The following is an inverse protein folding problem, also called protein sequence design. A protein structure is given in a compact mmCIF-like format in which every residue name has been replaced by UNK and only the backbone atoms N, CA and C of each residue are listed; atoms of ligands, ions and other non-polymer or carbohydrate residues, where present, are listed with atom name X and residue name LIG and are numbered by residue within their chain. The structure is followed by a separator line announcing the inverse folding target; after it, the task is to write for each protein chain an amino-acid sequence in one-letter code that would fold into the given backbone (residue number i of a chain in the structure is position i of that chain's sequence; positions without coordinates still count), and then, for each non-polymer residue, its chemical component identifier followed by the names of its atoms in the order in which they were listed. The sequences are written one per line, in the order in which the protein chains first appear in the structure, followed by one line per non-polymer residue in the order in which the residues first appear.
data_IF_764723917192
#
_entry.id   IF_764723917192
#
_cell.length_a   1.000
_cell.length_b   1.000
_cell.length_c   1.000
_cell.angle_alpha   90.00
_cell.angle_beta   90.00
_cell.angle_gamma   90.00
#
_symmetry.space_group_name_H-M   'P 1'
#
loop_
_entity.id
_entity.type
_entity.pdbx_description
1 polymer ?
#
# COMPACT_ATOMS: atom_id res chain seq x y z
N UNK A 1 -6.05 -5.15 -0.98
CA UNK A 1 -5.88 -4.74 -2.60
C UNK A 1 -6.00 -3.35 -2.48
N UNK A 2 -7.08 -2.53 -1.62
CA UNK A 2 -7.64 -1.45 -1.86
C UNK A 2 -6.33 -0.54 -1.40
N UNK A 3 -5.82 -0.84 -0.22
CA UNK A 3 -4.59 0.17 0.43
C UNK A 3 -3.53 0.10 -0.46
N UNK A 4 -3.45 -1.35 -1.18
CA UNK A 4 -2.13 -1.30 -1.96
C UNK A 4 -2.48 -0.52 -3.42
N UNK A 5 -3.06 -0.56 -3.90
CA UNK A 5 -3.58 0.78 -4.78
C UNK A 5 -3.42 1.60 -4.76
N UNK A 6 -3.90 2.44 -3.30
CA UNK A 6 -3.65 3.91 -2.97
C UNK A 6 -2.21 4.19 -2.96
N UNK A 7 -1.48 3.37 -2.20
CA UNK A 7 -0.18 2.98 -1.89
C UNK A 7 0.86 3.20 -3.67
N UNK A 8 0.62 2.58 -4.39
CA UNK A 8 1.04 2.61 -5.86
C UNK A 8 1.06 3.85 -6.70
N UNK A 9 -0.22 4.31 -6.16
CA UNK A 9 -0.86 5.31 -6.79
C UNK A 9 0.15 6.82 -6.38
N UNK A 10 0.21 7.00 -5.23
CA UNK A 10 0.83 7.99 -4.58
C UNK A 10 2.64 7.90 -5.15
N UNK A 11 2.96 6.29 -5.35
CA UNK A 11 4.09 6.54 -5.97
C UNK A 11 4.12 6.94 -7.59
N UNK A 12 3.19 6.17 -8.16
CA UNK A 12 3.48 6.80 -9.80
C UNK A 12 2.96 8.01 -9.76
N UNK A 13 2.08 8.75 -8.78
CA UNK A 13 2.06 10.45 -8.94
C UNK A 13 3.32 10.87 -8.95
N UNK A 14 3.77 10.92 -7.65
CA UNK A 14 5.00 11.23 -7.61
C UNK A 14 6.53 11.19 -8.01
N UNK A 15 6.32 9.90 -9.01
CA UNK A 15 8.11 9.39 -9.28
C UNK A 15 7.04 9.54 -11.08
N UNK A 16 6.45 10.24 -11.29
CA UNK A 16 6.56 10.08 -12.66
C UNK A 16 6.31 11.66 -13.37
N UNK A 17 6.25 11.73 -14.59
CA UNK A 17 5.78 13.35 -15.10
C UNK A 17 4.32 13.49 -15.34
N UNK A 18 3.57 12.53 -15.08
CA UNK A 18 1.89 12.42 -14.80
C UNK A 18 1.56 13.95 -14.41
N UNK A 19 1.97 14.22 -13.65
CA UNK A 19 1.53 15.47 -12.96
C UNK A 19 2.15 16.47 -13.42
N UNK A 20 3.33 16.80 -14.00
CA UNK A 20 3.87 17.84 -14.51
C UNK A 20 2.87 18.25 -15.84
N UNK A 21 2.54 17.27 -17.05
CA UNK A 21 1.71 17.20 -18.01
C UNK A 21 0.87 17.69 -17.77
N UNK A 22 0.03 17.48 -16.80
CA UNK A 22 -1.37 17.79 -16.14
C UNK A 22 -1.68 19.14 -15.49
N UNK A 23 -1.06 19.61 -14.70
CA UNK A 23 -0.80 20.59 -14.18
C UNK A 23 0.16 21.76 -14.60
N UNK A 24 -0.22 22.65 -14.61
CA UNK A 24 0.66 24.43 -15.26
C UNK A 24 1.09 24.50 -14.44
N UNK A 25 1.18 24.52 -12.90
CA UNK A 25 1.60 25.76 -12.00
C UNK A 25 3.06 24.36 -11.26
N UNK A 26 2.48 22.91 -11.66
CA UNK A 26 3.58 22.10 -10.95
C UNK A 26 4.78 22.04 -12.54
N UNK A 27 4.32 21.86 -13.80
CA UNK A 27 5.63 22.02 -14.97
C UNK A 27 6.30 23.23 -14.64
N UNK A 28 5.86 24.54 -14.09
CA UNK A 28 6.26 25.55 -14.32
C UNK A 28 7.58 25.08 -13.27
N UNK A 29 7.22 25.09 -11.89
CA UNK A 29 8.12 24.58 -10.86
C UNK A 29 8.96 23.33 -11.23
N UNK A 30 8.92 21.99 -11.92
CA UNK A 30 9.63 20.80 -12.01
C UNK A 30 9.25 20.27 -13.57
N UNK A 31 9.83 21.04 -14.41
CA UNK A 31 9.98 20.46 -15.44
C UNK A 31 10.36 19.31 -16.40
N UNK A 32 10.93 18.87 -15.45
CA UNK A 32 11.14 17.20 -16.34
C UNK A 32 10.40 15.68 -15.06
N UNK A 33 9.02 16.43 -14.36
CA UNK A 33 8.49 16.19 -13.61
C UNK A 33 8.83 15.93 -11.96
N UNK A 34 7.77 15.82 -10.53
CA UNK A 34 8.68 15.75 -9.39
C UNK A 34 9.99 14.56 -9.37
N UNK A 35 10.02 13.58 -9.63
CA UNK A 35 11.36 12.50 -9.39
C UNK A 35 11.44 12.43 -8.03
N UNK A 36 10.70 12.22 -7.38
CA UNK A 36 10.63 12.55 -5.73
C UNK A 36 11.53 11.16 -5.23
N UNK A 37 12.24 11.41 -4.72
CA UNK A 37 13.41 10.25 -4.28
C UNK A 37 12.13 9.22 -2.48
N UNK A 38 12.56 8.03 -3.37
CA UNK A 38 11.76 7.07 -2.84
C UNK A 38 11.66 6.75 -1.14
N UNK A 39 12.73 7.33 -0.56
CA UNK A 39 12.63 7.30 0.90
C UNK A 39 11.79 8.13 1.73
N UNK A 40 11.08 9.30 0.64
CA UNK A 40 10.16 10.74 1.55
C UNK A 40 8.45 9.72 0.75
N UNK A 41 8.95 9.37 -0.22
CA UNK A 41 7.53 8.53 -0.77
C UNK A 41 7.17 6.96 -0.02
N UNK A 42 8.18 6.40 0.51
CA UNK A 42 7.49 5.23 0.96
C UNK A 42 7.16 5.96 2.86
N UNK A 43 7.47 7.16 3.48
CA UNK A 43 6.37 7.21 4.36
C UNK A 43 5.33 8.16 4.47
N UNK A 44 5.35 8.81 3.15
CA UNK A 44 4.28 9.56 2.59
C UNK A 44 2.78 8.27 2.14
N UNK A 45 3.54 7.57 1.18
CA UNK A 45 2.59 6.72 0.98
C UNK A 45 1.65 5.38 2.18
N UNK A 46 2.66 5.24 3.54
CA UNK A 46 2.66 4.37 4.14
C UNK A 46 1.32 5.24 5.17
N UNK A 47 1.79 6.23 5.27
CA UNK A 47 0.55 7.65 5.63
C UNK A 47 -0.47 8.27 5.32
N UNK A 48 -0.77 8.12 3.95
CA UNK A 48 -1.62 7.94 3.06
C UNK A 48 -2.71 6.99 3.10
N UNK A 49 -1.81 5.55 2.74
CA UNK A 49 -2.72 4.12 3.06
C UNK A 49 -2.90 4.58 4.66
N UNK A 50 -2.77 4.50 5.60
CA UNK A 50 -3.07 4.39 6.78
C UNK A 50 -4.22 5.46 7.04
N UNK A 51 -4.21 6.51 6.99
CA UNK A 51 -5.56 7.40 6.73
C UNK A 51 -6.59 7.19 6.53
N UNK A 52 -6.26 6.85 4.93
CA UNK A 52 -7.55 5.73 4.29
C UNK A 52 -7.84 4.69 4.82
N UNK A 53 -7.30 4.02 5.33
CA UNK A 53 -7.46 2.77 6.41
C UNK A 53 -8.11 3.09 7.59
N UNK A 54 -7.80 4.46 8.50
CA UNK A 54 -8.39 4.55 9.60
C UNK A 54 -10.10 5.04 8.90
N UNK A 55 -9.60 6.21 7.81
CA UNK A 55 -11.14 6.91 7.60
C UNK A 55 -12.48 5.53 7.06
N UNK A 56 -11.69 4.46 6.36
CA UNK A 56 -12.47 3.18 5.53
C UNK A 56 -13.13 2.28 6.66
N UNK A 57 -12.03 2.18 7.66
CA UNK A 57 -12.15 1.55 9.09
C UNK A 57 -13.22 1.65 9.85
N UNK A 58 -13.61 3.40 9.82
CA UNK A 58 -14.62 3.96 10.70
C UNK A 58 -16.21 3.27 10.39
N UNK A 59 -16.37 3.19 9.40
CA UNK A 59 -17.69 2.88 9.01
C UNK A 59 -18.03 1.06 9.44
N UNK A 60 -17.00 0.63 9.20
CA UNK A 60 -17.33 -0.90 9.49
C UNK A 60 -16.95 -1.39 10.75
N UNK A 61 -16.43 -0.64 11.78
CA UNK A 61 -16.28 -1.14 13.22
C UNK A 61 -17.58 -1.56 13.92
N UNK A 62 -18.84 -1.25 13.17
CA UNK A 62 -19.91 -1.58 13.56
C UNK A 62 -20.58 -2.91 13.06
N UNK A 63 -19.91 -3.44 11.82
CA UNK A 63 -19.88 -4.79 10.98
C UNK A 63 -19.56 -5.91 11.78
N UNK A 64 -20.04 -7.09 11.60
CA UNK A 64 -19.68 -8.09 12.40
C UNK A 64 -19.58 -9.47 11.12
N UNK A 65 -18.83 -10.60 11.57
CA UNK A 65 -18.69 -11.67 10.57
C UNK A 65 -18.39 -11.39 8.93
N UNK A 66 -19.29 -11.85 8.59
CA UNK A 66 -19.12 -12.31 6.77
C UNK A 66 -19.60 -10.54 6.24
N UNK A 67 -20.56 -9.97 7.47
CA UNK A 67 -20.96 -8.34 6.49
C UNK A 67 -19.62 -7.53 6.47
N UNK A 68 -18.52 -7.89 7.67
CA UNK A 68 -17.05 -7.05 7.23
C UNK A 68 -16.44 -7.71 6.26
N UNK A 69 -16.52 -8.73 5.66
CA UNK A 69 -15.41 -9.22 5.05
C UNK A 69 -16.13 -8.50 3.45
N UNK A 70 -17.51 -9.07 3.38
CA UNK A 70 -18.26 -8.38 1.94
C UNK A 70 -18.01 -6.86 1.61
N UNK A 71 -18.29 -6.17 2.79
CA UNK A 71 -18.38 -4.62 2.85
C UNK A 71 -16.78 -4.38 2.38
N UNK A 72 -15.08 -5.30 3.41
CA UNK A 72 -14.09 -4.34 2.82
C UNK A 72 -13.49 -4.81 1.59
N UNK A 73 -14.23 -6.17 0.88
CA UNK A 73 -13.60 -6.29 -0.24
C UNK A 73 -14.76 -5.20 -1.34
N UNK A 74 -15.80 -5.02 -1.16
CA UNK A 74 -16.44 -3.81 -2.08
C UNK A 74 -15.84 -2.57 -1.42
N UNK A 75 -14.66 -2.15 -0.41
CA UNK A 75 -14.39 -1.27 -0.72
C UNK A 75 -13.29 -1.06 -2.01
N UNK A 76 -12.10 -2.29 -1.88
CA UNK A 76 -11.33 -2.46 -3.04
C UNK A 76 -12.25 -2.64 -4.71
N UNK A 77 -13.47 -2.31 -4.70
CA UNK A 77 -13.50 -1.92 -5.90
C UNK A 77 -14.01 -0.40 -5.50
N UNK A 78 -14.70 -0.18 -5.26
CA UNK A 78 -15.13 1.46 -4.96
C UNK A 78 -13.50 2.28 -5.44
N UNK A 79 -12.29 1.72 -4.69
CA UNK A 79 -11.38 2.34 -4.65
C UNK A 79 -11.26 2.11 -6.35
N UNK A 80 -10.97 1.03 -6.79
CA UNK A 80 -10.52 0.39 -8.30
C UNK A 80 -11.54 1.53 -9.20
N UNK A 81 -12.95 1.51 -9.70
CA UNK A 81 -13.49 2.73 -9.85
C UNK A 81 -13.42 3.94 -9.86
N UNK A 82 -13.17 4.82 -8.23
CA UNK A 82 -13.16 5.49 -8.73
C UNK A 82 -11.50 6.07 -8.84
N UNK A 83 -10.36 5.36 -8.81
CA UNK A 83 -9.33 5.59 -9.63
C UNK A 83 -9.32 5.64 -10.93
N UNK A 84 -10.62 4.67 -11.75
CA UNK A 84 -10.93 4.61 -12.94
C UNK A 84 -11.32 6.02 -13.35
N UNK A 85 -12.05 6.68 -12.14
CA UNK A 85 -13.13 7.58 -12.78
C UNK A 85 -12.43 9.14 -12.76
N UNK A 86 -11.38 9.05 -12.42
CA UNK A 86 -10.30 10.50 -11.95
C UNK A 86 -9.63 10.72 -13.10
N UNK A 87 -9.96 10.71 -14.31
CA UNK A 87 -9.38 11.29 -15.54
C UNK A 87 -10.70 12.59 -15.64
N UNK A 88 -12.12 12.96 -15.22
CA UNK A 88 -12.65 14.02 -15.39
C UNK A 88 -13.16 14.98 -14.41
N UNK A 89 -12.84 15.62 -14.43
CA UNK A 89 -12.82 17.05 -14.26
C UNK A 89 -10.95 17.26 -14.90
N UNK A 90 -10.58 16.74 -13.93
CA UNK A 90 -9.37 16.57 -13.87
C UNK A 90 -8.36 15.48 -14.43
N UNK A 91 -7.11 15.15 -15.01
CA UNK A 91 -6.66 13.93 -15.09
C UNK A 91 -5.82 13.60 -14.21
N UNK A 92 -6.33 12.69 -12.94
CA UNK A 92 -4.96 12.70 -11.93
C UNK A 92 -4.51 11.19 -12.08
N UNK A 93 -5.02 10.43 -12.67
CA UNK A 93 -4.90 8.64 -12.32
C UNK A 93 -4.54 8.50 -14.03
N UNK A 94 -5.01 8.92 -15.37
CA UNK A 94 -4.99 8.77 -16.92
C UNK A 94 -6.24 7.21 -16.42
N UNK A 95 -6.99 7.12 -15.59
CA UNK A 95 -7.84 6.30 -15.85
C UNK A 95 -7.43 5.00 -15.94
N UNK A 96 -8.51 4.24 -16.99
CA UNK A 96 -8.51 2.99 -17.38
C UNK A 96 -6.87 3.04 -18.40
N UNK A 97 -6.10 4.14 -18.93
CA UNK A 97 -4.90 4.02 -19.58
C UNK A 97 -3.72 3.75 -18.36
N UNK A 98 -3.95 4.29 -16.55
CA UNK A 98 -2.92 3.95 -16.31
C UNK A 98 -1.87 4.62 -16.22
N UNK A 99 -0.84 4.64 -15.16
CA UNK A 99 0.27 5.79 -15.27
C UNK A 99 1.56 5.11 -15.73
N UNK A 100 2.49 5.55 -17.03
CA UNK A 100 3.57 4.33 -17.17
C UNK A 100 4.86 5.73 -16.99
N UNK A 101 6.26 5.28 -16.78
CA UNK A 101 7.22 5.66 -17.37
C UNK A 101 7.20 5.91 -15.57
N UNK A 102 6.94 5.42 -14.86
CA UNK A 102 7.35 5.50 -13.26
C UNK A 102 9.04 5.34 -12.92
N UNK A 103 9.87 6.02 -12.59
CA UNK A 103 10.84 5.81 -12.04
C UNK A 103 11.40 4.58 -11.31
N UNK A 104 11.93 4.04 -11.42
CA UNK A 104 13.22 3.11 -11.06
C UNK A 104 13.58 3.11 -9.70
N UNK A 105 13.62 2.12 -8.68
CA UNK A 105 14.15 2.52 -7.44
C UNK A 105 15.27 2.98 -7.17
N UNK A 106 15.98 4.20 -6.95
CA UNK A 106 17.32 4.67 -6.21
C UNK A 106 17.40 4.58 -4.93
N UNK A 107 18.84 3.96 -4.99
CA UNK A 107 19.21 4.03 -3.03
C UNK A 107 20.88 4.06 -3.35
N UNK A 108 20.88 5.63 -3.13
CA UNK A 108 21.86 6.37 -3.38
C UNK A 108 22.71 6.53 -5.15
N UNK A 109 23.94 5.62 -5.35
CA UNK A 109 24.14 5.30 -6.24
C UNK A 109 23.77 3.68 -7.20
N UNK A 110 22.89 3.18 -6.20
CA UNK A 110 22.31 1.99 -6.66
C UNK A 110 21.64 2.29 -8.00
N UNK A 111 20.97 2.15 -8.96
CA UNK A 111 19.40 2.31 -9.54
C UNK A 111 19.27 0.74 -9.99
N UNK A 112 18.27 0.29 -9.07
CA UNK A 112 17.25 -0.81 -9.27
C UNK A 112 16.60 -1.10 -10.97
N UNK A 113 16.80 -0.08 -11.72
CA UNK A 113 16.69 -0.10 -13.61
C UNK A 113 17.45 -0.83 -13.97
N UNK A 114 18.93 -0.49 -13.10
CA UNK A 114 20.15 -0.92 -14.47
C UNK A 114 20.59 -2.11 -13.61
N UNK A 115 21.51 -2.42 -14.47
CA UNK A 115 22.74 -3.73 -14.56
C UNK A 115 23.41 -3.01 -13.28
N UNK A 116 23.11 -3.70 -11.78
CA UNK A 116 24.66 -3.14 -11.13
C UNK A 116 26.11 -4.09 -11.15
N UNK A 117 27.06 -3.32 -11.29
CA UNK A 117 28.20 -4.08 -11.15
C UNK A 117 29.00 -4.32 -9.40
N UNK A 118 28.36 -4.94 -8.77
CA UNK A 118 29.20 -4.98 -7.69
C UNK A 118 30.08 -6.42 -7.66
N UNK A 119 31.35 -5.93 -6.75
CA UNK A 119 32.38 -7.05 -7.04
C UNK A 119 32.61 -7.31 -7.78
N UNK A 120 32.55 -7.23 -9.06
CA UNK A 120 32.83 -7.97 -10.67
C UNK A 120 31.53 -8.67 -11.36
N UNK A 121 30.85 -8.66 -10.50
CA UNK A 121 29.21 -9.94 -10.99
C UNK A 121 28.48 -8.70 -10.88
N UNK A 122 27.79 -8.87 -12.34
CA UNK A 122 26.91 -8.27 -13.45
C UNK A 122 25.77 -8.63 -12.64
N UNK A 123 24.70 -7.94 -11.56
CA UNK A 123 23.99 -8.52 -11.33
C UNK A 123 22.37 -7.52 -11.87
N UNK A 124 21.46 -8.25 -12.28
CA UNK A 124 20.47 -7.86 -13.03
C UNK A 124 19.42 -7.63 -12.54
N UNK A 125 18.44 -6.28 -12.98
CA UNK A 125 17.48 -5.53 -11.93
C UNK A 125 16.62 -6.12 -11.46
N UNK A 126 16.03 -7.59 -11.70
CA UNK A 126 15.13 -8.76 -11.26
C UNK A 126 16.01 -9.15 -9.88
N UNK A 127 16.94 -9.68 -9.96
CA UNK A 127 17.72 -9.80 -8.94
C UNK A 127 17.56 -9.14 -7.54
N UNK A 128 18.36 -7.46 -8.02
CA UNK A 128 18.19 -6.76 -7.13
C UNK A 128 16.68 -6.65 -6.72
N UNK A 129 15.93 -6.22 -7.13
CA UNK A 129 14.72 -6.18 -6.83
C UNK A 129 13.94 -7.24 -5.90
N UNK A 130 14.47 -8.90 -6.44
CA UNK A 130 14.01 -10.56 -5.54
C UNK A 130 14.82 -9.96 -4.07
N UNK A 131 15.85 -9.34 -3.86
CA UNK A 131 16.53 -8.94 -2.67
C UNK A 131 16.40 -7.88 -1.76
N UNK A 132 15.84 -6.92 -2.61
CA UNK A 132 15.32 -6.33 -1.70
C UNK A 132 13.71 -6.17 -1.32
N UNK A 133 13.05 -7.55 -1.67
CA UNK A 133 11.75 -7.79 -1.71
C UNK A 133 11.67 -8.65 -0.54
N UNK A 134 13.00 -9.66 -0.27
CA UNK A 134 13.79 -10.29 0.37
C UNK A 134 13.36 -9.62 2.23
N UNK A 135 14.20 -8.85 1.84
CA UNK A 135 14.68 -7.86 3.22
C UNK A 135 13.37 -7.44 3.48
N UNK A 136 12.20 -6.94 2.46
CA UNK A 136 11.39 -6.18 2.98
C UNK A 136 10.24 -7.39 3.65
N UNK A 137 10.45 -8.58 3.43
CA UNK A 137 9.42 -9.31 3.62
C UNK A 137 10.27 -9.47 5.48
N UNK A 138 10.99 -10.07 5.42
CA UNK A 138 12.25 -10.04 6.49
C UNK A 138 11.68 -9.19 7.78
N UNK A 139 11.68 -7.54 7.39
CA UNK A 139 11.67 -6.62 8.11
C UNK A 139 9.94 -6.82 8.57
N UNK A 140 9.02 -7.16 7.76
CA UNK A 140 7.67 -7.36 8.33
C UNK A 140 7.39 -8.05 9.32
N UNK A 141 8.21 -9.64 9.07
CA UNK A 141 7.55 -10.57 9.30
C UNK A 141 8.10 -9.71 11.00
N UNK A 142 9.58 -9.35 11.17
CA UNK A 142 10.28 -9.06 12.13
C UNK A 142 9.46 -7.85 12.51
N UNK A 143 8.86 -7.11 12.35
CA UNK A 143 7.82 -6.00 12.90
C UNK A 143 6.75 -6.74 13.48
N UNK A 144 5.68 -7.60 12.67
CA UNK A 144 4.67 -8.26 13.12
C UNK A 144 4.61 -9.26 14.40
N UNK A 145 5.47 -9.79 14.65
CA UNK A 145 5.92 -10.34 15.82
C UNK A 145 6.23 -9.50 16.93
N UNK A 146 7.05 -8.53 16.82
CA UNK A 146 7.43 -7.71 17.55
C UNK A 146 6.25 -6.48 18.45
N UNK A 147 5.09 -6.66 17.41
CA UNK A 147 3.98 -6.15 17.17
C UNK A 147 2.77 -6.79 18.10
N UNK A 148 3.23 -8.22 17.97
CA UNK A 148 2.02 -9.65 18.53
C UNK A 148 2.75 -9.20 20.14
N UNK A 149 3.78 -9.36 20.21
CA UNK A 149 4.11 -9.05 21.54
C UNK A 149 4.07 -8.10 22.57
N UNK A 150 3.91 -7.22 21.88
CA UNK A 150 3.49 -5.79 22.51
C UNK A 150 2.28 -5.39 23.09
N UNK A 151 2.18 -4.42 23.73
CA UNK A 151 0.52 -4.37 24.33
C UNK A 151 -0.33 -3.58 23.79
N UNK A 152 0.04 -3.96 22.46
CA UNK A 152 -1.29 -3.29 21.58
C UNK A 152 -1.50 -4.97 20.67
N UNK A 153 -0.58 -5.60 20.55
CA UNK A 153 -0.77 -7.32 19.97
C UNK A 153 -1.79 -7.74 21.45
N UNK A 154 -1.26 -7.67 22.39
CA UNK A 154 -2.66 -8.37 23.60
C UNK A 154 -3.64 -7.59 23.84
N UNK A 155 -3.76 -6.74 23.52
CA UNK A 155 -4.79 -6.11 23.56
C UNK A 155 -5.74 -6.99 22.57
N UNK A 156 -5.74 -6.31 21.11
CA UNK A 156 -5.85 -7.37 19.62
C UNK A 156 -6.57 -8.63 20.18
N UNK A 157 -5.33 -9.65 21.02
CA UNK A 157 -5.76 -10.86 21.44
C UNK A 157 -6.78 -11.08 22.34
N UNK A 158 -6.81 -10.12 23.32
CA UNK A 158 -8.61 -9.93 24.34
C UNK A 158 -9.66 -9.51 23.25
N UNK A 159 -9.24 -8.96 22.12
CA UNK A 159 -10.84 -8.44 21.68
C UNK A 159 -10.99 -9.43 20.67
N UNK A 160 -9.99 -10.26 20.34
CA UNK A 160 -10.11 -11.36 19.52
C UNK A 160 -10.96 -12.63 20.04
N UNK A 161 -10.80 -12.61 21.81
CA UNK A 161 -11.07 -13.79 22.66
C UNK A 161 -12.70 -13.33 22.71
N UNK A 162 -12.90 -12.08 23.40
CA UNK A 162 -14.24 -11.39 24.24
C UNK A 162 -14.05 -9.59 23.99
N UNK A 163 -14.41 -9.55 22.86
CA UNK A 163 -14.80 -8.14 22.98
C UNK A 163 -15.43 -7.53 23.82
N UNK A 164 -16.88 -7.84 24.76
CA UNK A 164 -16.90 -7.41 25.89
C UNK A 164 -16.50 -7.40 26.65
N UNK A 165 -15.69 -8.72 27.27
CA UNK A 165 -14.95 -9.02 28.23
C UNK A 165 -13.61 -7.66 28.37
N UNK A 166 -13.02 -7.71 27.55
CA UNK A 166 -11.86 -6.74 27.22
C UNK A 166 -12.28 -5.36 27.53
N UNK A 167 -13.77 -5.16 26.25
CA UNK A 167 -14.06 -3.42 27.26
C UNK A 167 -14.36 -3.32 28.54
N UNK A 168 -14.88 -4.37 29.42
CA UNK A 168 -15.12 -3.95 30.74
C UNK A 168 -13.34 -3.78 31.65
N UNK A 169 -12.56 -4.97 30.83
CA UNK A 169 -11.43 -4.51 31.16
C UNK A 169 -10.44 -3.29 31.07
N UNK A 170 -11.46 -2.34 30.81
CA UNK A 170 -11.09 -1.03 30.00
C UNK A 170 -10.72 -0.78 28.38
N UNK A 171 -10.19 -1.85 28.12
CA UNK A 171 -9.77 -1.30 26.80
C UNK A 171 -10.39 -0.93 25.85
N UNK A 172 -9.81 0.24 24.86
CA UNK A 172 -10.65 1.12 23.91
C UNK A 172 -11.00 -0.10 22.39
N UNK A 173 -12.25 -0.86 22.66
CA UNK A 173 -11.80 -1.64 21.52
C UNK A 173 -12.17 -1.13 20.19
N UNK A 174 -12.70 -0.04 19.73
CA UNK A 174 -13.10 0.79 18.84
C UNK A 174 -11.44 1.57 18.44
N UNK A 175 -11.06 2.05 19.28
CA UNK A 175 -9.38 2.46 18.73
C UNK A 175 -8.38 1.41 18.62
N UNK A 176 -8.25 0.80 19.14
CA UNK A 176 -7.77 -0.79 18.73
C UNK A 176 -8.36 -1.51 17.43
N UNK A 177 -9.50 -1.60 16.88
CA UNK A 177 -9.58 -1.46 15.33
C UNK A 177 -9.28 -0.40 14.58
N UNK A 178 -9.58 0.41 14.76
CA UNK A 178 -9.09 1.34 14.10
C UNK A 178 -7.52 1.27 13.94
N UNK A 179 -6.82 1.09 14.75
CA UNK A 179 -5.38 0.83 14.95
C UNK A 179 -4.71 0.12 13.79
N UNK A 180 -5.10 -1.20 13.73
CA UNK A 180 -5.27 -2.10 13.14
C UNK A 180 -5.69 -2.29 11.80
N UNK A 181 -6.70 -1.22 11.57
CA UNK A 181 -6.97 -1.36 10.12
C UNK A 181 -5.69 0.02 9.40
N UNK A 182 -5.80 0.77 10.12
CA UNK A 182 -4.83 1.78 9.51
C UNK A 182 -3.53 0.78 9.61
N UNK A 183 -2.86 0.18 10.89
CA UNK A 183 -1.56 -0.07 10.17
C UNK A 183 -1.87 -1.47 8.95
N UNK A 184 -2.22 -2.10 9.20
CA UNK A 184 -2.43 -2.91 7.80
C UNK A 184 -2.24 -2.81 6.49
N UNK A 185 -3.26 -1.21 6.71
CA UNK A 185 -3.37 0.04 5.34
C UNK A 185 -1.94 0.36 4.99
N UNK A 186 -0.86 0.91 5.81
CA UNK A 186 0.16 1.20 5.84
C UNK A 186 1.60 0.05 5.73
N UNK A 187 0.94 -1.13 5.89
CA UNK A 187 1.76 -2.16 5.36
C UNK A 187 1.43 -2.49 3.82
N UNK A 188 -0.38 -2.19 3.62
CA UNK A 188 -1.02 -2.30 1.85
C UNK A 188 -0.37 -0.96 0.99
N UNK A 189 0.05 0.08 1.77
CA UNK A 189 0.62 0.79 1.15
C UNK A 189 2.12 1.19 0.50
N UNK A 190 3.36 0.80 1.48
CA UNK A 190 4.50 0.19 1.32
C UNK A 190 4.14 -1.06 0.16
N UNK A 191 3.76 -1.97 -0.01
CA UNK A 191 3.90 -2.76 -0.72
C UNK A 191 3.64 -2.61 -2.26
N UNK A 192 2.15 -1.40 -1.85
CA UNK A 192 1.55 -1.09 -3.70
C UNK A 192 2.97 0.18 -4.04
N UNK A 193 3.36 0.79 -3.07
CA UNK A 193 4.99 1.68 -3.92
C UNK A 193 5.54 0.39 -4.32
N UNK A 194 6.42 -0.19 -3.63
CA UNK A 194 7.19 -1.31 -4.39
C UNK A 194 6.87 -1.94 -5.57
N UNK A 195 5.79 -2.75 -5.93
CA UNK A 195 4.79 -2.95 -7.10
C UNK A 195 4.85 -1.68 -8.31
N UNK A 196 4.65 -0.67 -7.60
CA UNK A 196 4.95 0.15 -8.86
C UNK A 196 6.18 1.05 -8.88
N UNK A 197 7.46 0.66 -8.36
CA UNK A 197 8.89 0.27 -9.05
C UNK A 197 9.31 -0.32 -9.72
N UNK A 198 8.51 -1.30 -9.42
CA UNK A 198 9.01 -2.80 -10.33
C UNK A 198 8.36 -2.58 -11.54
N UNK A 199 7.07 -2.78 -11.41
CA UNK A 199 6.38 -2.73 -12.67
C UNK A 199 6.69 -1.70 -13.71
N UNK A 200 6.99 -0.08 -13.09
CA UNK A 200 7.26 1.07 -13.72
C UNK A 200 5.93 1.22 -14.39
N UNK A 201 5.02 0.23 -13.90
CA UNK A 201 3.39 0.84 -14.35
C UNK A 201 2.48 0.45 -13.40
N UNK A 202 1.39 1.66 -13.41
CA UNK A 202 0.27 1.43 -12.76
C UNK A 202 -1.04 1.68 -13.43
N UNK A 203 -1.86 0.36 -13.50
CA UNK A 203 -3.58 0.64 -14.03
C UNK A 203 -4.46 0.08 -13.00
N UNK A 204 -5.98 0.85 -12.89
CA UNK A 204 -6.80 0.48 -11.95
C UNK A 204 -7.29 -1.05 -12.31
N UNK A 205 -7.17 -1.75 -13.25
CA UNK A 205 -7.17 -3.24 -13.51
C UNK A 205 -5.94 -4.27 -12.88
N UNK A 206 -4.78 -3.46 -12.93
CA UNK A 206 -3.83 -3.95 -11.65
C UNK A 206 -4.83 -5.12 -10.37
N UNK A 207 -5.52 -4.09 -9.70
CA UNK A 207 -5.99 -4.19 -8.56
C UNK A 207 -7.42 -4.45 -8.52
N UNK A 208 -7.46 -6.05 -9.08
CA UNK A 208 -9.23 -6.40 -9.24
C UNK A 208 -9.48 -6.65 -8.20
N UNK A 209 -10.97 -7.26 -7.87
CA UNK A 209 -11.73 -8.05 -6.95
C UNK A 209 -10.67 -9.58 -7.06
N UNK A 210 -10.40 -9.78 -7.83
CA UNK A 210 -10.13 -11.32 -8.20
C UNK A 210 -8.53 -11.48 -7.28
N UNK A 211 -7.66 -10.29 -7.22
CA UNK A 211 -6.17 -10.74 -6.23
C UNK A 211 -6.96 -9.95 -4.79
N UNK A 212 -7.66 -9.55 -4.66
CA UNK A 212 -8.60 -9.59 -3.09
C UNK A 212 -8.85 -11.19 -2.62
N UNK A 213 -9.83 -11.53 -3.32
CA UNK A 213 -10.11 -13.20 -3.06
C UNK A 213 -8.37 -14.20 -3.08
N UNK A 214 -7.78 -13.72 -4.05
CA UNK A 214 -7.02 -14.80 -3.63
C UNK A 214 -5.71 -14.58 -2.75
N UNK A 215 -5.61 -13.31 -2.40
CA UNK A 215 -4.66 -13.12 -1.06
C UNK A 215 -5.74 -13.48 0.06
N UNK A 216 -7.22 -13.50 0.33
CA UNK A 216 -7.78 -13.77 1.32
C UNK A 216 -7.71 -15.32 1.33
N UNK A 217 -7.96 -16.12 0.43
CA UNK A 217 -7.54 -17.55 0.11
C UNK A 217 -5.97 -18.01 0.31
N UNK A 218 -5.23 -17.53 0.25
CA UNK A 218 -3.82 -17.57 0.86
C UNK A 218 -3.53 -17.57 2.19
N UNK A 219 -4.36 -16.73 2.98
CA UNK A 219 -4.36 -16.39 4.25
C UNK A 219 -5.07 -18.00 4.74
N UNK A 220 -6.19 -17.89 4.32
CA UNK A 220 -7.38 -18.77 4.79
C UNK A 220 -6.53 -20.75 4.85
N UNK A 221 -5.99 -20.74 3.69
CA UNK A 221 -5.55 -22.20 3.60
C UNK A 221 -3.52 -22.35 3.95
N UNK A 222 -3.46 -20.81 4.34
CA UNK A 222 -2.19 -20.52 5.29
C UNK A 222 -2.03 -21.00 6.66
N UNK A 223 -3.68 -20.94 7.13
CA UNK A 223 -3.89 -21.54 8.56
C UNK A 223 -4.11 -20.49 9.66
N UNK A 224 -5.13 -19.86 9.01
CA UNK A 224 -5.70 -18.83 10.25
C UNK A 224 -6.31 -19.43 11.60
#
# INVERSE_FOLDING_TARGET
VAFYAVGAYAYALLASPHLGENFEWIRQSFPNGLHTPIWVIIPLAAVVAGLAGVILGTPTLKLRGDYLAIVTLGFGEIIRVFMNNLEYPINITNGPRGISQIDSMRIGPLDFGQTAHLFGLAIPPVAQYYYLFLVLVVISVVICHRLELSRIGRAWMAIREDEIAAKAMGINTRNMKLLAFGMGATFGGVSGVMFATFQGFVSPESFSLQESVMIVAMIVLGGL
#
